data_IF_303054670384
#
_entry.id   IF_303054670384
#
_cell.length_a   1.000
_cell.length_b   1.000
_cell.length_c   1.000
_cell.angle_alpha   90.00
_cell.angle_beta   90.00
_cell.angle_gamma   90.00
#
_symmetry.space_group_name_H-M   'P 1'
#
loop_
_entity.id
_entity.type
_entity.pdbx_description
1 polymer ?
#
# COMPACT_ATOMS: atom_id res chain seq x y z
N UNK A 1 -45.86 14.72 -7.46
CA UNK A 1 -46.74 15.43 -8.73
C UNK A 1 -47.75 14.05 -9.04
N UNK A 2 -49.15 14.09 -8.62
CA UNK A 2 -49.55 13.60 -9.05
C UNK A 2 -50.42 13.25 -10.65
N UNK A 3 -49.89 11.86 -11.19
CA UNK A 3 -49.90 12.35 -12.68
C UNK A 3 -51.44 12.89 -13.26
N UNK A 4 -52.48 12.44 -12.24
CA UNK A 4 -53.97 12.69 -12.59
C UNK A 4 -54.42 14.51 -12.27
N UNK A 5 -53.53 15.21 -11.28
CA UNK A 5 -53.58 16.57 -11.40
C UNK A 5 -53.18 17.56 -12.73
N UNK A 6 -51.57 16.80 -12.96
CA UNK A 6 -50.96 17.12 -14.19
C UNK A 6 -52.34 17.47 -15.60
N UNK A 7 -52.81 16.35 -15.52
CA UNK A 7 -54.00 16.36 -17.02
C UNK A 7 -54.93 17.07 -16.74
N UNK A 8 -55.20 18.21 -15.43
CA UNK A 8 -56.35 19.15 -15.07
C UNK A 8 -55.89 20.47 -15.65
N UNK A 9 -54.55 20.58 -15.77
CA UNK A 9 -54.22 22.17 -15.87
C UNK A 9 -54.47 22.33 -17.13
N UNK A 10 -54.99 23.63 -17.90
CA UNK A 10 -55.06 24.17 -18.83
C UNK A 10 -53.71 24.79 -19.61
N UNK A 11 -53.52 24.69 -20.61
CA UNK A 11 -51.72 25.14 -21.25
C UNK A 11 -51.48 26.71 -20.79
N UNK A 12 -52.56 27.11 -20.15
CA UNK A 12 -52.68 28.90 -20.04
C UNK A 12 -52.00 29.07 -18.50
N UNK A 13 -52.37 28.15 -17.79
CA UNK A 13 -52.10 28.12 -16.24
C UNK A 13 -50.81 27.37 -16.68
N UNK A 14 -50.26 26.20 -17.40
CA UNK A 14 -49.17 25.83 -17.10
C UNK A 14 -47.95 26.59 -17.98
N UNK A 15 -48.30 27.19 -18.83
CA UNK A 15 -47.13 28.24 -19.65
C UNK A 15 -46.96 29.66 -17.98
N UNK A 16 -47.82 29.96 -17.64
CA UNK A 16 -47.92 30.86 -16.46
C UNK A 16 -47.01 30.56 -15.33
N UNK A 17 -47.43 29.48 -15.10
CA UNK A 17 -46.41 28.31 -13.76
C UNK A 17 -44.89 28.55 -14.20
N UNK A 18 -44.72 27.96 -15.94
CA UNK A 18 -43.51 28.12 -16.27
C UNK A 18 -42.18 29.25 -16.47
N UNK A 19 -43.54 30.14 -16.62
CA UNK A 19 -42.90 31.42 -16.83
C UNK A 19 -42.69 32.40 -15.40
N UNK A 20 -43.23 32.02 -14.66
CA UNK A 20 -42.46 32.10 -13.01
C UNK A 20 -42.12 31.35 -12.50
N UNK A 21 -41.91 29.90 -12.71
CA UNK A 21 -40.67 29.15 -12.29
C UNK A 21 -39.69 30.04 -13.25
N UNK A 22 -39.50 30.08 -14.13
CA UNK A 22 -38.20 30.49 -15.25
C UNK A 22 -37.76 32.55 -14.12
N UNK A 23 -38.86 33.25 -14.04
CA UNK A 23 -38.63 34.31 -13.26
C UNK A 23 -37.68 34.45 -11.74
N UNK A 24 -38.54 33.28 -11.09
CA UNK A 24 -37.76 32.79 -10.01
C UNK A 24 -35.86 32.15 -10.08
N UNK A 25 -36.04 31.28 -11.31
CA UNK A 25 -34.92 30.70 -11.67
C UNK A 25 -33.73 32.17 -11.89
N UNK A 26 -34.44 33.12 -12.88
CA UNK A 26 -33.68 34.19 -13.41
C UNK A 26 -32.92 35.00 -11.86
N UNK A 27 -33.63 35.26 -11.23
CA UNK A 27 -33.18 35.93 -9.93
C UNK A 27 -32.47 35.17 -8.82
N UNK A 28 -32.59 34.53 -8.62
CA UNK A 28 -32.38 33.40 -7.86
C UNK A 28 -30.88 32.58 -7.96
N UNK A 29 -30.85 32.05 -9.56
CA UNK A 29 -29.53 30.94 -9.45
C UNK A 29 -28.30 31.89 -9.61
N UNK A 30 -28.05 33.21 -10.17
CA UNK A 30 -27.09 33.83 -10.27
C UNK A 30 -26.32 34.08 -8.73
N UNK A 31 -26.77 34.11 -7.91
CA UNK A 31 -26.62 34.06 -6.57
C UNK A 31 -25.94 32.75 -5.60
N UNK A 32 -27.02 31.63 -6.19
CA UNK A 32 -26.26 30.40 -6.15
C UNK A 32 -25.24 30.10 -6.91
N UNK A 33 -24.95 30.47 -8.13
CA UNK A 33 -23.48 30.18 -9.04
C UNK A 33 -22.64 30.96 -8.09
N UNK A 34 -22.82 32.38 -7.59
CA UNK A 34 -21.57 33.14 -7.26
C UNK A 34 -20.93 32.35 -6.07
N UNK A 35 -22.22 31.75 -5.24
CA UNK A 35 -21.56 31.16 -3.91
C UNK A 35 -20.87 30.06 -3.84
N UNK A 36 -21.36 29.34 -5.06
CA UNK A 36 -20.93 27.77 -5.48
C UNK A 36 -19.08 28.09 -6.27
N UNK A 37 -19.21 29.06 -6.82
CA UNK A 37 -18.11 30.18 -7.81
C UNK A 37 -17.02 29.82 -6.05
N UNK A 38 -17.57 30.72 -5.55
CA UNK A 38 -16.74 31.13 -4.43
C UNK A 38 -15.92 30.07 -3.47
N UNK A 39 -17.10 28.90 -3.09
CA UNK A 39 -16.93 27.77 -2.25
C UNK A 39 -16.63 26.81 -3.13
N UNK A 40 -16.08 26.58 -4.34
CA UNK A 40 -14.78 26.05 -4.92
C UNK A 40 -13.54 26.83 -5.11
N UNK A 41 -13.53 28.09 -5.51
CA UNK A 41 -12.16 28.58 -5.21
C UNK A 41 -11.75 28.93 -3.76
N UNK A 42 -12.82 28.52 -2.71
CA UNK A 42 -11.86 28.55 -1.38
C UNK A 42 -11.32 26.83 -0.98
N UNK A 43 -11.96 25.81 -1.85
CA UNK A 43 -11.68 24.59 -1.31
C UNK A 43 -10.58 24.11 -2.31
N UNK A 44 -10.36 24.39 -3.95
CA UNK A 44 -9.49 23.92 -4.63
C UNK A 44 -7.98 23.95 -4.26
N UNK A 45 -7.57 25.33 -3.55
CA UNK A 45 -6.36 25.34 -3.18
C UNK A 45 -6.00 24.32 -1.93
N UNK A 46 -7.08 24.15 -0.98
CA UNK A 46 -7.10 23.22 -0.06
C UNK A 46 -6.79 22.13 -0.44
N UNK A 47 -7.39 21.26 -1.35
CA UNK A 47 -7.64 20.13 -1.88
C UNK A 47 -5.74 20.09 -2.59
N UNK A 48 -5.79 21.04 -3.47
CA UNK A 48 -4.34 21.06 -3.75
C UNK A 48 -2.74 20.92 -3.06
N UNK A 49 -2.99 21.58 -1.72
CA UNK A 49 -2.38 21.33 -0.66
C UNK A 49 -2.43 20.08 0.01
N UNK A 50 -3.87 19.43 0.45
CA UNK A 50 -4.03 18.04 0.67
C UNK A 50 -3.29 17.24 -0.06
N UNK A 51 -3.29 17.26 -1.53
CA UNK A 51 -2.63 16.05 -2.47
C UNK A 51 -1.30 16.39 -2.59
N UNK A 52 -0.51 17.42 -2.33
CA UNK A 52 0.69 17.75 -1.95
C UNK A 52 1.63 16.94 -0.88
N UNK A 53 0.36 17.02 -0.04
CA UNK A 53 0.88 16.10 1.33
C UNK A 53 0.90 14.42 1.11
N UNK A 54 0.03 14.13 0.50
CA UNK A 54 -0.17 12.81 0.03
C UNK A 54 0.90 12.38 -0.73
N UNK A 55 1.13 12.98 -2.09
CA UNK A 55 2.12 12.81 -2.88
C UNK A 55 3.24 12.46 -2.42
N UNK A 56 3.67 13.58 -1.45
CA UNK A 56 4.96 13.30 -0.52
C UNK A 56 5.10 12.46 0.55
N UNK A 57 3.81 11.83 1.18
CA UNK A 57 3.74 10.67 2.09
C UNK A 57 4.13 9.53 0.97
N UNK A 58 3.41 9.59 -0.15
CA UNK A 58 3.21 7.84 -1.00
C UNK A 58 4.45 7.63 -1.52
N UNK A 59 5.57 8.96 -2.40
CA UNK A 59 6.18 9.11 -2.62
C UNK A 59 7.37 8.60 -1.48
N UNK A 60 7.65 8.68 -0.52
CA UNK A 60 8.58 7.57 0.88
C UNK A 60 7.86 5.88 0.58
N UNK A 61 6.49 6.02 0.87
CA UNK A 61 5.87 4.05 0.04
C UNK A 61 6.61 3.74 -1.01
N UNK A 62 6.61 4.57 -1.82
CA UNK A 62 7.26 4.20 -3.22
C UNK A 62 8.70 3.72 -3.15
N UNK A 63 9.34 4.65 -2.67
CA UNK A 63 10.97 4.49 -2.24
C UNK A 63 11.42 3.10 -1.57
N UNK A 64 10.73 3.08 -0.10
CA UNK A 64 10.74 1.96 0.80
C UNK A 64 9.84 0.59 -0.04
N UNK A 65 9.09 0.99 -1.16
CA UNK A 65 9.28 -0.51 -1.76
C UNK A 65 9.66 -0.89 -2.83
N UNK A 66 10.29 0.09 -3.51
CA UNK A 66 11.26 0.06 -4.86
C UNK A 66 13.09 -1.08 -3.80
N UNK A 67 13.27 0.10 -2.64
CA UNK A 67 14.25 -0.22 -1.82
C UNK A 67 13.90 -2.49 -1.23
N UNK A 68 12.57 -2.37 -1.24
CA UNK A 68 12.81 -3.57 -0.36
C UNK A 68 12.30 -4.99 -1.86
N UNK A 69 12.01 -4.45 -2.44
CA UNK A 69 11.43 -5.51 -3.65
C UNK A 69 13.03 -6.27 -4.09
N UNK A 70 14.16 -4.72 -4.22
CA UNK A 70 15.52 -5.21 -4.50
C UNK A 70 16.16 -5.62 -3.83
N UNK A 71 15.95 -5.81 -2.25
CA UNK A 71 16.85 -6.54 -1.34
C UNK A 71 16.40 -8.09 -1.28
N UNK A 72 14.68 -8.93 -1.26
CA UNK A 72 14.33 -9.59 -1.41
C UNK A 72 14.61 -10.17 -2.83
N UNK A 73 14.37 -9.46 -4.51
CA UNK A 73 14.89 -10.00 -5.40
C UNK A 73 16.26 -10.80 -5.19
N UNK A 74 17.35 -9.50 -4.90
CA UNK A 74 18.50 -10.65 -4.49
C UNK A 74 18.56 -11.69 -3.40
N UNK A 75 18.41 -11.35 -2.20
CA UNK A 75 18.26 -12.38 -1.48
C UNK A 75 17.47 -13.71 -1.75
N UNK A 76 16.48 -13.58 -2.25
CA UNK A 76 15.57 -14.70 -3.47
C UNK A 76 16.73 -15.33 -4.27
N UNK A 77 17.76 -14.69 -5.28
CA UNK A 77 18.56 -15.34 -6.24
C UNK A 77 19.62 -16.18 -5.34
N UNK A 78 19.86 -16.11 -4.51
CA UNK A 78 20.70 -16.34 -3.10
C UNK A 78 20.34 -17.86 -2.67
N UNK A 79 18.84 -18.00 -2.09
CA UNK A 79 18.62 -19.33 -1.79
C UNK A 79 18.68 -20.16 -2.74
N UNK A 80 18.62 -21.00 -4.18
CA UNK A 80 19.08 -21.70 -4.56
C UNK A 80 20.82 -21.99 -4.62
N UNK A 81 21.39 -21.12 -4.49
CA UNK A 81 22.68 -21.36 -4.75
C UNK A 81 23.51 -21.61 -3.08
N UNK A 82 23.12 -21.37 -2.02
CA UNK A 82 22.29 -22.42 -0.94
C UNK A 82 22.29 -23.14 -0.44
N UNK A 83 21.52 -23.27 -0.75
CA UNK A 83 20.59 -24.79 -1.21
C UNK A 83 21.73 -26.12 -1.76
N UNK A 84 22.21 -25.25 -2.96
CA UNK A 84 23.28 -26.35 -3.78
C UNK A 84 24.90 -26.39 -3.07
N UNK A 85 24.98 -25.49 -2.92
CA UNK A 85 26.44 -25.87 -1.48
C UNK A 85 25.99 -26.53 -0.60
N UNK A 86 25.09 -26.13 0.05
CA UNK A 86 24.45 -27.23 1.32
C UNK A 86 24.40 -28.65 0.41
N UNK A 87 23.81 -29.41 -0.45
CA UNK A 87 23.68 -30.42 -0.98
C UNK A 87 25.04 -31.19 -1.27
N UNK A 88 25.77 -30.19 -1.51
CA UNK A 88 27.36 -30.74 -2.03
C UNK A 88 28.06 -30.88 -0.55
N UNK A 89 28.04 -30.55 0.28
CA UNK A 89 28.48 -30.09 1.50
C UNK A 89 28.21 -31.07 2.95
N UNK A 90 26.46 -31.74 2.34
CA UNK A 90 25.69 -32.70 2.68
C UNK A 90 26.59 -34.27 1.97
N UNK A 91 26.99 -34.01 0.60
CA UNK A 91 27.16 -35.26 0.08
C UNK A 91 28.75 -35.43 0.57
N UNK A 92 29.26 -34.96 0.84
CA UNK A 92 31.26 -34.85 0.79
C UNK A 92 31.23 -35.01 2.46
N UNK A 93 29.91 -35.29 3.24
CA UNK A 93 30.48 -35.45 4.30
C UNK A 93 31.07 -34.71 5.33
N UNK A 94 31.83 -33.30 4.97
CA UNK A 94 32.26 -32.37 5.71
C UNK A 94 30.91 -31.98 7.10
N UNK A 95 29.79 -31.85 6.69
CA UNK A 95 28.62 -31.52 7.76
C UNK A 95 28.60 -32.55 8.68
N UNK A 96 29.74 -32.67 9.92
CA UNK A 96 29.81 -33.34 10.85
C UNK A 96 28.62 -32.96 11.59
N UNK A 97 27.19 -33.75 12.21
CA UNK A 97 26.10 -33.41 12.67
C UNK A 97 25.92 -33.61 13.91
N UNK A 98 25.80 -32.55 14.86
CA UNK A 98 25.52 -33.11 16.28
C UNK A 98 23.50 -32.54 16.74
N UNK A 99 23.34 -32.39 15.09
CA UNK A 99 21.60 -31.63 15.77
C UNK A 99 20.59 -32.37 14.55
N UNK A 100 19.63 -33.01 14.27
CA UNK A 100 18.56 -33.52 13.23
C UNK A 100 18.75 -32.42 11.85
N UNK A 101 18.99 -33.18 10.82
CA UNK A 101 18.99 -32.44 9.35
C UNK A 101 17.49 -32.32 9.18
N UNK A 102 16.54 -32.67 9.78
CA UNK A 102 15.21 -31.77 9.12
C UNK A 102 14.87 -30.41 9.75
N UNK A 103 15.52 -29.94 11.13
CA UNK A 103 15.49 -28.69 11.49
C UNK A 103 15.79 -27.68 10.80
N UNK A 104 16.78 -27.75 10.15
CA UNK A 104 17.32 -27.12 9.08
C UNK A 104 16.97 -27.05 8.16
N UNK A 105 16.25 -27.95 7.18
CA UNK A 105 15.34 -27.80 5.90
C UNK A 105 14.03 -27.12 6.34
N UNK A 106 13.75 -27.47 7.66
CA UNK A 106 12.45 -26.57 7.97
C UNK A 106 12.62 -25.12 8.13
N UNK A 107 13.79 -24.63 8.33
CA UNK A 107 14.22 -23.32 8.80
C UNK A 107 14.41 -22.13 7.08
N UNK A 108 14.71 -22.91 6.26
CA UNK A 108 14.69 -22.36 5.11
C UNK A 108 13.38 -22.23 4.60
N UNK A 109 12.71 -23.64 4.07
CA UNK A 109 11.60 -23.36 3.76
C UNK A 109 10.15 -22.43 5.32
N UNK A 110 10.62 -22.34 6.27
CA UNK A 110 9.46 -21.24 6.68
C UNK A 110 10.30 -20.44 5.95
N UNK A 111 11.40 -19.66 6.16
CA UNK A 111 11.46 -18.20 4.94
C UNK A 111 10.84 -18.03 4.31
N UNK A 112 11.19 -19.63 3.02
CA UNK A 112 10.48 -19.35 1.96
C UNK A 112 8.59 -19.30 2.14
N UNK A 113 8.10 -19.98 3.18
CA UNK A 113 6.55 -19.71 3.63
C UNK A 113 6.09 -18.49 3.48
N UNK A 114 6.80 -18.18 4.58
CA UNK A 114 6.65 -16.38 5.28
C UNK A 114 6.75 -15.21 4.17
N UNK A 115 7.92 -15.78 3.03
CA UNK A 115 7.98 -14.62 2.23
C UNK A 115 6.40 -14.99 0.78
N UNK A 116 6.42 -16.40 0.55
CA UNK A 116 4.99 -16.36 -0.10
C UNK A 116 4.25 -16.63 0.41
N UNK A 117 3.86 -16.15 1.72
CA UNK A 117 2.83 -15.06 2.31
C UNK A 117 2.46 -13.73 2.16
N UNK A 118 3.53 -13.62 2.44
CA UNK A 118 3.68 -11.72 2.30
C UNK A 118 3.67 -11.86 0.80
N UNK A 119 3.74 -12.18 -0.16
CA UNK A 119 3.30 -12.07 -1.53
C UNK A 119 2.25 -12.03 -1.70
N UNK A 120 1.32 -13.14 -1.45
CA UNK A 120 0.28 -13.81 -1.95
C UNK A 120 -0.85 -13.82 -1.52
N UNK A 121 -0.47 -12.89 0.35
CA UNK A 121 -1.76 -12.91 0.93
C UNK A 121 -1.91 -11.19 1.38
N UNK A 122 -2.90 -10.58 0.83
CA UNK A 122 -3.32 -9.24 1.23
C UNK A 122 -3.81 -8.91 2.87
N UNK A 123 -2.53 -9.15 3.55
CA UNK A 123 -2.67 -8.98 5.16
C UNK A 123 -3.08 -7.77 5.80
N UNK A 124 -3.32 -7.34 7.03
CA UNK A 124 -3.38 -6.29 7.33
C UNK A 124 -1.69 -6.02 7.80
N UNK A 125 -1.62 -4.52 8.00
CA UNK A 125 -0.13 -3.78 8.21
C UNK A 125 -0.05 -4.66 9.90
N UNK A 126 -1.10 -5.04 10.94
CA UNK A 126 -0.38 -5.78 12.22
C UNK A 126 -0.09 -7.52 12.06
N UNK A 127 -0.84 -7.97 11.25
CA UNK A 127 -0.53 -9.25 10.68
C UNK A 127 1.01 -9.51 9.90
N UNK A 128 1.34 -8.66 8.90
CA UNK A 128 2.95 -7.99 8.22
C UNK A 128 3.79 -8.00 9.26
N UNK A 129 3.88 -7.51 10.10
CA UNK A 129 4.40 -6.84 11.33
C UNK A 129 4.85 -8.30 11.79
N UNK A 130 3.73 -9.04 12.05
CA UNK A 130 4.12 -9.74 13.30
C UNK A 130 5.10 -10.91 11.92
N UNK A 131 4.68 -11.18 11.12
CA UNK A 131 5.53 -12.13 10.23
C UNK A 131 6.73 -11.28 9.66
N UNK A 132 6.99 -10.40 10.06
CA UNK A 132 8.41 -10.00 9.64
C UNK A 132 9.02 -9.69 10.83
N UNK A 133 8.15 -10.18 12.20
CA UNK A 133 9.09 -10.11 13.30
C UNK A 133 9.54 -12.14 13.63
N UNK A 134 8.86 -12.86 12.88
CA UNK A 134 8.93 -14.43 12.87
C UNK A 134 9.95 -14.21 11.67
N UNK A 135 10.14 -13.52 10.55
CA UNK A 135 11.18 -13.81 9.98
C UNK A 135 12.66 -13.82 10.49
N UNK A 136 12.63 -12.71 11.00
CA UNK A 136 13.72 -12.00 12.19
C UNK A 136 14.06 -12.97 12.91
N UNK A 137 13.37 -13.61 13.57
CA UNK A 137 13.62 -14.46 14.59
C UNK A 137 14.64 -15.76 13.97
N UNK A 138 13.35 -16.21 13.12
CA UNK A 138 14.46 -17.46 12.42
C UNK A 138 15.89 -16.87 11.62
N UNK A 139 16.23 -15.99 11.17
CA UNK A 139 17.37 -15.27 10.79
C UNK A 139 18.48 -15.11 11.89
N UNK A 140 17.76 -14.90 12.83
CA UNK A 140 18.63 -15.27 14.55
C UNK A 140 19.09 -16.12 14.70
N UNK A 141 18.22 -16.96 14.55
CA UNK A 141 18.51 -18.39 15.31
C UNK A 141 19.19 -19.46 13.72
N UNK A 142 19.24 -18.89 12.38
CA UNK A 142 20.34 -19.62 11.63
C UNK A 142 21.52 -18.80 11.78
N UNK A 143 21.80 -17.35 12.21
CA UNK A 143 23.11 -16.67 12.52
C UNK A 143 23.60 -17.31 13.61
N UNK A 144 22.69 -17.74 14.63
CA UNK A 144 23.39 -18.19 15.60
C UNK A 144 24.27 -19.94 15.55
N UNK A 145 23.44 -20.67 14.81
CA UNK A 145 23.90 -21.93 14.61
C UNK A 145 24.97 -21.74 13.50
N UNK A 146 25.13 -20.78 12.44
CA UNK A 146 26.07 -20.49 11.73
C UNK A 146 27.45 -20.14 12.28
N UNK A 147 27.13 -19.34 13.36
CA UNK A 147 28.47 -19.19 14.12
C UNK A 147 29.27 -20.19 14.93
N UNK A 148 28.16 -20.98 16.00
CA UNK A 148 28.79 -22.33 16.53
C UNK A 148 29.20 -23.10 15.56
N UNK A 149 28.97 -23.71 14.30
CA UNK A 149 29.91 -24.29 13.62
C UNK A 149 30.80 -24.02 12.68
N UNK A 150 30.89 -22.01 12.37
CA UNK A 150 32.27 -21.85 12.02
C UNK A 150 33.39 -22.17 12.98
N UNK A 151 33.23 -22.17 14.47
CA UNK A 151 33.82 -22.49 15.28
C UNK A 151 34.36 -24.14 15.31
N UNK A 152 33.70 -24.50 14.27
CA UNK A 152 33.75 -26.16 14.30
C UNK A 152 34.49 -27.06 13.10
N UNK A 153 34.32 -25.84 11.87
CA UNK A 153 34.64 -26.52 10.79
C UNK A 153 34.93 -25.32 9.85
N UNK A 154 35.68 -24.92 9.50
CA UNK A 154 36.69 -24.02 8.30
C UNK A 154 36.34 -24.05 6.90
N UNK A 155 36.29 -25.45 6.93
CA UNK A 155 36.06 -25.58 4.90
C UNK A 155 34.82 -25.29 4.51
N UNK A 156 33.75 -24.80 5.41
CA UNK A 156 32.54 -24.13 5.05
C UNK A 156 32.23 -22.65 4.96
N UNK A 157 33.20 -22.03 4.28
CA UNK A 157 33.91 -20.92 4.26
C UNK A 157 32.49 -20.30 3.12
N UNK A 158 32.78 -20.86 2.06
CA UNK A 158 31.50 -20.64 0.94
C UNK A 158 30.19 -20.54 1.11
N UNK A 159 29.53 -21.37 2.05
CA UNK A 159 28.25 -21.76 2.61
C UNK A 159 28.00 -20.67 3.56
N UNK A 160 29.04 -20.27 4.55
CA UNK A 160 28.71 -18.81 5.83
C UNK A 160 28.98 -17.81 5.02
N UNK A 161 29.57 -17.37 4.25
CA UNK A 161 29.54 -16.31 3.10
C UNK A 161 28.50 -16.13 2.14
N UNK A 162 27.49 -16.93 1.92
CA UNK A 162 26.60 -17.02 0.91
C UNK A 162 24.97 -16.83 2.09
N UNK A 163 25.44 -17.03 3.07
CA UNK A 163 24.32 -17.45 4.13
C UNK A 163 24.79 -15.95 4.88
N UNK A 164 25.75 -15.55 4.99
CA UNK A 164 25.89 -14.09 5.51
C UNK A 164 25.39 -12.73 4.42
N UNK A 165 25.23 -13.09 3.43
CA UNK A 165 24.95 -12.13 2.65
C UNK A 165 23.62 -12.01 1.99
N UNK A 166 23.30 -13.22 2.33
CA UNK A 166 21.25 -13.80 2.34
C UNK A 166 21.02 -13.39 3.44
N UNK A 167 21.22 -13.26 4.95
CA UNK A 167 20.84 -12.84 6.39
C UNK A 167 20.50 -11.33 6.01
N UNK A 168 22.08 -10.73 5.99
CA UNK A 168 22.13 -8.89 5.37
C UNK A 168 20.86 -8.47 4.51
N UNK A 169 20.88 -9.17 3.19
CA UNK A 169 19.89 -9.22 2.66
C UNK A 169 18.56 -8.91 3.23
N UNK A 170 17.89 -9.90 3.77
CA UNK A 170 16.67 -10.16 4.49
C UNK A 170 16.46 -9.04 5.60
N UNK A 171 17.81 -8.93 5.92
CA UNK A 171 17.70 -7.53 7.03
C UNK A 171 17.28 -6.33 6.75
N UNK A 172 17.58 -6.08 5.36
CA UNK A 172 17.59 -4.53 4.75
C UNK A 172 16.29 -4.76 4.37
N UNK A 173 15.48 -5.89 3.45
CA UNK A 173 14.43 -6.03 3.03
C UNK A 173 13.12 -6.07 4.10
N UNK A 174 13.84 -6.54 5.41
CA UNK A 174 12.55 -6.05 6.52
C UNK A 174 12.39 -5.18 7.31
N UNK A 175 13.80 -4.30 7.21
CA UNK A 175 13.80 -2.73 7.77
C UNK A 175 13.14 -1.85 6.58
N UNK A 176 12.91 -1.68 5.61
CA UNK A 176 12.55 -1.17 4.53
C UNK A 176 11.08 -1.40 4.12
N UNK A 177 10.73 -2.90 4.56
CA UNK A 177 9.56 -3.33 4.62
C UNK A 177 8.51 -2.75 6.04
N UNK A 178 9.09 -2.59 7.06
CA UNK A 178 8.40 -1.92 8.46
C UNK A 178 8.65 -0.56 8.35
N UNK A 179 9.43 0.07 7.72
CA UNK A 179 9.19 1.20 6.98
C UNK A 179 8.62 1.85 6.28
N UNK A 180 8.21 0.94 5.53
CA UNK A 180 6.83 0.95 4.32
C UNK A 180 5.18 0.98 5.14
N UNK A 181 5.75 -0.11 6.20
CA UNK A 181 4.13 -0.24 7.23
C UNK A 181 4.03 0.90 7.64
N UNK A 182 5.12 1.66 8.35
CA UNK A 182 4.85 3.12 8.94
C UNK A 182 4.52 4.11 7.76
N UNK A 183 4.98 4.43 7.21
CA UNK A 183 4.66 5.17 5.64
C UNK A 183 3.51 4.77 5.12
N UNK A 184 3.05 3.65 5.12
CA UNK A 184 1.73 3.61 4.69
C UNK A 184 0.84 4.14 5.66
N UNK A 185 0.63 3.69 7.07
CA UNK A 185 -0.10 4.24 8.26
C UNK A 185 -0.08 5.70 7.97
N UNK A 186 1.13 6.34 7.44
CA UNK A 186 0.72 7.80 7.57
C UNK A 186 -0.14 8.23 6.93
N UNK A 187 0.17 7.63 4.82
CA UNK A 187 -0.51 8.30 4.11
C UNK A 187 -2.14 7.52 4.28
N UNK A 188 -2.19 7.05 4.48
CA UNK A 188 -3.77 6.29 3.84
C UNK A 188 -4.63 7.21 4.93
N UNK A 189 -4.32 7.92 6.37
CA UNK A 189 -6.11 9.10 6.42
C UNK A 189 -5.52 10.07 5.77
N UNK A 190 -4.24 10.44 5.16
CA UNK A 190 -4.47 11.95 3.88
C UNK A 190 -4.95 11.30 3.04
N UNK A 191 -5.19 9.80 2.49
CA UNK A 191 -5.39 9.50 0.99
C UNK A 191 -7.27 10.01 1.26
N UNK A 192 -7.85 9.49 2.74
CA UNK A 192 -9.23 9.35 2.77
C UNK A 192 -9.59 10.81 2.56
N UNK A 193 -8.69 11.81 3.35
CA UNK A 193 -8.82 12.80 3.01
C UNK A 193 -9.12 13.62 1.75
N UNK A 194 -8.21 13.48 1.10
CA UNK A 194 -8.10 13.75 -0.39
C UNK A 194 -9.37 13.15 -0.94
N UNK A 195 -9.90 11.88 -0.65
CA UNK A 195 -10.28 11.37 -1.65
C UNK A 195 -11.75 11.82 -1.39
N UNK A 196 -12.34 12.39 0.09
CA UNK A 196 -13.77 13.20 0.36
C UNK A 196 -13.48 14.49 0.02
N UNK A 197 -12.61 15.31 0.26
CA UNK A 197 -12.29 16.55 -0.40
C UNK A 197 -12.51 16.42 -1.74
N UNK A 198 -11.97 15.81 -2.97
CA UNK A 198 -12.07 15.46 -4.14
C UNK A 198 -13.60 15.02 -4.25
N UNK A 199 -14.16 14.54 -3.72
CA UNK A 199 -16.03 14.41 -3.81
C UNK A 199 -16.71 15.01 -3.72
N UNK A 200 -16.33 16.08 -2.60
CA UNK A 200 -17.26 17.69 -2.54
C UNK A 200 -16.47 18.38 -3.52
N UNK A 201 -15.66 18.69 -3.79
CA UNK A 201 -15.38 19.50 -5.15
C UNK A 201 -16.05 19.21 -6.34
N UNK A 202 -16.10 17.60 -6.69
CA UNK A 202 -16.82 17.17 -7.90
C UNK A 202 -18.41 17.69 -7.81
N UNK A 203 -19.06 17.22 -6.90
CA UNK A 203 -20.25 17.61 -6.16
C UNK A 203 -20.69 19.13 -6.59
N UNK A 204 -19.88 20.09 -6.14
CA UNK A 204 -20.40 21.41 -6.24
C UNK A 204 -20.01 21.71 -7.64
N UNK A 205 -18.97 21.42 -8.45
CA UNK A 205 -18.67 21.11 -9.96
C UNK A 205 -20.36 21.03 -10.38
N UNK A 206 -20.97 19.73 -10.26
CA UNK A 206 -22.02 19.59 -10.87
C UNK A 206 -23.06 20.37 -10.30
N UNK A 207 -22.87 20.58 -9.48
CA UNK A 207 -24.08 21.69 -8.93
C UNK A 207 -24.32 22.95 -9.59
N UNK A 208 -22.84 23.47 -9.93
CA UNK A 208 -22.50 24.66 -10.67
C UNK A 208 -22.97 24.27 -12.62
N UNK A 209 -22.20 23.55 -12.71
CA UNK A 209 -22.69 23.10 -14.37
C UNK A 209 -24.34 22.64 -14.40
N UNK A 210 -25.21 22.31 -13.53
CA UNK A 210 -26.68 21.98 -13.68
C UNK A 210 -26.97 23.71 -12.82
N UNK A 211 -26.55 24.21 -12.43
CA UNK A 211 -27.00 25.77 -12.75
C UNK A 211 -27.05 26.51 -13.36
N UNK A 212 -25.39 26.62 -14.35
CA UNK A 212 -25.58 26.97 -15.63
C UNK A 212 -26.42 26.55 -16.85
N UNK A 213 -26.82 25.22 -16.42
CA UNK A 213 -27.76 24.79 -17.73
C UNK A 213 -29.00 24.98 -17.70
N UNK A 214 -29.61 25.21 -15.97
CA UNK A 214 -30.38 25.93 -15.71
C UNK A 214 -31.20 27.46 -16.27
N UNK A 215 -30.32 28.25 -16.80
CA UNK A 215 -29.77 29.76 -16.61
C UNK A 215 -30.30 29.91 -18.41
#
# INVERSE_FOLDING_TARGET
>A
MDTSELMRVTPDELASALLKRRMLLKDSLPGVIRNLEAEEDTLSPRLDRMKKSFEEANEKVVKFKAERDQFQNSAGTLIPDVKRIRKKLNESGGMISLDPKWKKMRLLEQIEEIEDKIQTSALDHRSERKLLEKRRSLISENEKWIRDRKDSNPEMAEYLEKNREMSKLFKKADKAHSQMIDAVSKAQPLYEKVTSASAEIREIRSQLDRAKELL
#
